data_IF_244251099472
#
_entry.id   IF_244251099472
#
_cell.length_a   1.000
_cell.length_b   1.000
_cell.length_c   1.000
_cell.angle_alpha   90.00
_cell.angle_beta   90.00
_cell.angle_gamma   90.00
#
_symmetry.space_group_name_H-M   'P 1'
#
loop_
_entity.id
_entity.type
_entity.pdbx_description
1 polymer ?
#
# COMPACT_ATOMS: atom_id res chain seq x y z
N UNK A 1 7.20 -3.44 -38.64
CA UNK A 1 7.48 -2.11 -37.01
C UNK A 1 7.57 -2.68 -36.01
N UNK A 2 8.38 -2.96 -35.08
CA UNK A 2 7.68 -3.42 -33.62
C UNK A 2 8.19 -2.24 -33.24
N UNK A 3 6.82 -2.18 -32.11
CA UNK A 3 7.06 -0.93 -30.98
C UNK A 3 7.77 -1.68 -29.93
N UNK A 4 8.55 -0.96 -29.94
CA UNK A 4 9.43 -0.99 -28.17
C UNK A 4 7.95 -1.03 -27.43
N UNK A 5 8.07 -1.72 -26.19
CA UNK A 5 7.48 -2.09 -25.13
C UNK A 5 8.21 -0.93 -24.05
N UNK A 6 8.28 0.17 -23.79
CA UNK A 6 9.51 1.02 -22.99
C UNK A 6 9.15 0.54 -21.56
N UNK A 7 10.18 -0.37 -20.83
CA UNK A 7 10.01 -1.17 -19.73
C UNK A 7 9.72 0.04 -18.37
N UNK A 8 9.00 -0.30 -17.80
CA UNK A 8 9.19 0.89 -16.47
C UNK A 8 10.35 0.51 -15.55
N UNK A 9 11.35 1.65 -15.19
CA UNK A 9 12.45 1.53 -14.83
C UNK A 9 12.18 0.72 -13.25
N UNK A 10 12.57 -0.56 -12.93
CA UNK A 10 12.74 -0.74 -11.36
C UNK A 10 13.20 -0.22 -10.60
N UNK A 11 12.30 0.60 -9.94
CA UNK A 11 12.53 1.58 -8.64
C UNK A 11 12.79 0.62 -7.38
N UNK A 12 14.15 0.37 -7.23
CA UNK A 12 14.44 -0.19 -6.49
C UNK A 12 14.12 1.01 -5.12
N UNK A 13 13.78 0.55 -4.14
CA UNK A 13 13.37 1.54 -2.86
C UNK A 13 14.78 1.62 -2.35
N UNK A 14 15.63 2.57 -2.29
CA UNK A 14 16.75 2.98 -1.26
C UNK A 14 15.98 3.52 -0.40
N UNK A 15 15.75 3.03 0.54
CA UNK A 15 15.52 3.56 1.74
C UNK A 15 17.02 4.30 2.67
N UNK A 16 17.67 3.71 1.74
CA UNK A 16 19.30 4.32 2.36
C UNK A 16 19.81 5.15 1.72
N UNK A 17 18.97 6.11 0.95
CA UNK A 17 20.01 7.55 0.48
C UNK A 17 19.93 8.26 1.43
N UNK A 18 21.55 8.64 1.77
CA UNK A 18 22.47 9.63 2.90
C UNK A 18 22.09 11.07 2.46
N UNK A 19 21.76 11.32 1.33
CA UNK A 19 21.49 12.54 1.01
C UNK A 19 20.17 12.91 1.61
N UNK A 20 18.86 12.38 2.33
CA UNK A 20 17.86 12.43 2.60
C UNK A 20 18.10 12.37 3.81
N UNK A 21 19.11 11.81 4.75
CA UNK A 21 19.77 12.22 6.08
C UNK A 21 19.95 13.09 6.34
N UNK A 22 20.86 13.81 5.41
CA UNK A 22 22.04 14.97 6.06
C UNK A 22 21.03 16.08 5.74
N UNK A 23 20.40 16.29 5.10
CA UNK A 23 19.11 17.45 5.10
C UNK A 23 18.08 17.41 6.49
N UNK A 24 17.95 15.97 6.77
CA UNK A 24 16.75 16.00 7.89
C UNK A 24 17.55 16.23 9.29
N UNK A 25 19.31 16.22 9.35
CA UNK A 25 19.40 16.87 10.51
C UNK A 25 20.11 18.41 10.37
N UNK A 26 19.42 18.77 9.56
CA UNK A 26 19.72 20.21 9.78
C UNK A 26 18.45 21.08 10.21
N UNK A 27 17.14 20.13 9.67
CA UNK A 27 16.14 21.08 10.21
C UNK A 27 15.51 20.33 11.39
N UNK A 28 15.62 21.09 12.29
CA UNK A 28 14.83 20.14 13.70
C UNK A 28 13.03 19.80 13.31
N UNK A 29 12.70 18.97 12.19
CA UNK A 29 12.03 18.30 12.06
C UNK A 29 12.02 17.11 12.18
N UNK A 30 10.71 16.59 12.78
CA UNK A 30 10.99 14.59 13.72
C UNK A 30 10.76 14.11 12.22
N UNK A 31 11.79 13.37 11.85
CA UNK A 31 11.68 12.54 11.01
C UNK A 31 11.52 11.13 11.60
N UNK A 32 10.37 10.68 10.90
CA UNK A 32 9.77 9.30 11.09
C UNK A 32 9.49 8.60 9.58
N UNK A 33 10.66 7.83 9.58
CA UNK A 33 10.60 6.70 8.06
C UNK A 33 9.09 6.28 8.39
N UNK A 34 8.36 5.80 8.86
CA UNK A 34 6.91 5.06 8.75
C UNK A 34 6.26 6.50 7.74
N UNK A 35 6.10 7.91 8.19
CA UNK A 35 5.04 9.01 7.57
C UNK A 35 5.98 8.87 6.08
N UNK A 36 6.80 8.93 6.02
CA UNK A 36 7.59 9.08 4.18
C UNK A 36 7.07 7.76 3.16
N UNK A 37 6.72 6.83 4.32
CA UNK A 37 6.51 5.66 3.73
C UNK A 37 5.33 5.12 3.28
N UNK A 38 4.23 5.98 4.34
CA UNK A 38 3.06 6.18 3.79
C UNK A 38 2.28 7.66 3.58
N UNK A 39 3.58 8.69 3.33
CA UNK A 39 2.90 9.42 2.26
C UNK A 39 3.21 9.02 0.89
N UNK A 40 4.28 8.02 0.77
CA UNK A 40 4.88 7.81 -1.00
C UNK A 40 3.97 7.00 -1.69
N UNK A 41 3.33 6.39 -0.58
CA UNK A 41 1.88 5.28 -0.53
C UNK A 41 0.79 5.97 -0.79
N UNK A 42 0.32 7.07 -0.16
CA UNK A 42 -0.87 8.04 -0.34
C UNK A 42 -0.69 8.57 -1.95
N UNK A 43 0.37 9.14 -2.02
CA UNK A 43 0.88 9.58 -3.62
C UNK A 43 0.75 8.92 -4.63
N UNK A 44 1.28 7.44 -4.34
CA UNK A 44 0.93 6.38 -5.60
C UNK A 44 -0.56 5.79 -5.75
N UNK A 45 -1.23 5.92 -4.62
CA UNK A 45 -2.81 5.29 -5.19
C UNK A 45 -3.29 7.29 -5.64
N UNK A 46 -3.23 7.78 -5.47
CA UNK A 46 -3.90 9.01 -5.44
C UNK A 46 -2.89 9.33 -7.29
N UNK A 47 -2.27 8.89 -7.50
CA UNK A 47 -1.68 9.00 -9.16
C UNK A 47 -2.39 7.56 -10.38
N UNK A 48 -2.06 6.44 -9.20
CA UNK A 48 -2.56 5.38 -9.69
C UNK A 48 -4.71 5.40 -9.88
N UNK A 49 -5.37 6.65 -9.11
CA UNK A 49 -6.42 6.96 -8.97
C UNK A 49 -6.60 8.16 -10.70
N UNK A 50 -5.93 8.68 -11.06
CA UNK A 50 -5.59 9.94 -11.87
C UNK A 50 -5.93 11.32 -11.00
N UNK A 51 -5.66 11.51 -9.76
CA UNK A 51 -6.19 12.42 -9.09
C UNK A 51 -5.10 13.35 -8.44
N UNK A 52 -5.09 14.54 -9.43
CA UNK A 52 -4.37 15.86 -8.53
C UNK A 52 -4.42 15.95 -6.95
N UNK A 53 -3.20 16.16 -6.65
CA UNK A 53 -3.30 16.70 -4.89
C UNK A 53 -4.75 17.64 -4.81
N UNK A 54 -5.11 18.80 -5.63
CA UNK A 54 -6.27 19.49 -5.15
C UNK A 54 -7.59 18.39 -5.19
N UNK A 55 -7.43 18.08 -6.46
CA UNK A 55 -8.52 16.25 -6.15
C UNK A 55 -8.90 15.66 -5.22
N UNK A 56 -7.87 14.94 -4.27
CA UNK A 56 -7.92 14.41 -3.46
C UNK A 56 -7.89 15.29 -2.23
N UNK A 57 -7.69 16.51 -2.11
CA UNK A 57 -7.38 17.30 -0.65
C UNK A 57 -8.88 18.32 -0.58
N UNK A 58 -9.61 18.24 -1.62
CA UNK A 58 -11.38 18.42 -1.86
C UNK A 58 -11.53 17.24 -1.36
N UNK A 59 -11.87 16.38 -1.76
CA UNK A 59 -12.66 15.01 -1.56
C UNK A 59 -12.10 14.38 -0.12
N UNK A 60 -11.22 14.85 0.40
CA UNK A 60 -10.57 14.61 1.77
C UNK A 60 -10.98 15.53 2.95
N UNK A 61 -11.25 17.01 2.47
CA UNK A 61 -11.41 17.88 3.54
C UNK A 61 -10.39 18.99 3.75
N UNK A 62 -9.48 18.50 3.28
CA UNK A 62 -8.44 19.07 3.73
C UNK A 62 -7.84 20.37 2.46
N UNK A 63 -6.42 21.13 3.32
CA UNK A 63 -6.03 22.54 2.54
C UNK A 63 -4.97 21.36 1.27
N UNK A 64 -5.04 22.07 0.30
CA UNK A 64 -3.87 21.23 -0.56
C UNK A 64 -2.31 21.30 -0.28
N UNK A 65 -1.75 22.47 1.02
CA UNK A 65 -0.67 22.34 1.43
C UNK A 65 -0.91 21.59 2.53
N UNK A 66 -1.95 20.77 3.30
CA UNK A 66 -1.56 19.92 4.21
C UNK A 66 -0.88 18.62 3.48
N UNK A 67 -2.24 18.38 2.36
CA UNK A 67 -1.99 16.91 1.70
C UNK A 67 -0.45 16.88 0.90
N UNK A 68 0.29 17.75 0.23
CA UNK A 68 1.21 17.71 -0.28
C UNK A 68 2.62 17.83 1.08
N UNK A 69 2.07 18.29 2.53
CA UNK A 69 3.35 17.49 3.93
C UNK A 69 3.12 16.71 3.86
N UNK A 70 1.78 16.06 4.06
CA UNK A 70 1.92 14.71 4.46
C UNK A 70 2.38 13.70 3.51
N UNK A 71 2.25 13.83 1.43
CA UNK A 71 2.67 13.29 0.88
C UNK A 71 4.21 13.09 1.06
N UNK A 72 4.97 14.51 1.34
CA UNK A 72 6.23 14.48 1.54
C UNK A 72 7.08 13.52 2.74
N UNK A 73 5.67 12.81 4.14
CA UNK A 73 6.42 12.96 5.23
C UNK A 73 6.63 13.68 6.08
N UNK A 74 6.66 15.42 5.56
CA UNK A 74 7.29 16.02 6.55
C UNK A 74 6.38 16.57 7.75
N UNK A 75 5.00 16.15 8.04
CA UNK A 75 4.26 16.39 8.78
C UNK A 75 3.34 15.09 9.48
N UNK A 76 2.99 15.14 10.86
CA UNK A 76 2.22 14.19 12.02
C UNK A 76 1.00 13.80 11.13
N UNK A 77 0.98 12.47 10.76
CA UNK A 77 -0.55 11.76 10.80
C UNK A 77 -1.43 11.60 11.62
N UNK A 78 -2.44 11.90 12.04
CA UNK A 78 -3.70 11.79 13.29
C UNK A 78 -3.90 10.19 12.35
N UNK A 79 -4.41 9.58 13.14
CA UNK A 79 -5.16 8.35 12.64
C UNK A 79 -6.34 8.85 12.10
N UNK A 80 -7.22 9.52 12.31
CA UNK A 80 -8.42 10.29 11.48
C UNK A 80 -7.99 10.20 9.95
N UNK A 81 -7.30 11.37 10.29
CA UNK A 81 -6.76 11.92 8.52
C UNK A 81 -6.55 10.41 7.83
N UNK A 82 -5.55 9.90 8.39
CA UNK A 82 -5.30 8.43 7.66
C UNK A 82 -6.30 7.85 7.38
N UNK A 83 -7.27 7.57 8.06
CA UNK A 83 -8.47 6.94 7.60
C UNK A 83 -9.18 7.40 6.68
N UNK A 84 -9.41 8.70 7.21
CA UNK A 84 -9.91 9.64 5.74
C UNK A 84 -9.59 9.48 4.71
N UNK A 85 -8.15 10.08 4.20
CA UNK A 85 -7.56 9.84 3.25
C UNK A 85 -7.38 8.23 2.23
N UNK A 86 -7.87 7.13 3.45
CA UNK A 86 -8.04 6.33 2.77
C UNK A 86 -9.11 5.88 1.81
N UNK A 87 -10.23 6.22 2.79
CA UNK A 87 -11.68 6.40 2.24
C UNK A 87 -11.77 7.53 1.06
N UNK A 88 -11.31 8.37 1.25
CA UNK A 88 -11.10 9.48 -0.30
C UNK A 88 -10.42 8.59 -1.16
N UNK A 89 -9.39 8.29 -1.26
CA UNK A 89 -8.66 7.24 -2.65
C UNK A 89 -9.26 5.90 -2.48
N UNK A 90 -10.04 5.48 -1.75
CA UNK A 90 -11.28 4.32 -2.19
C UNK A 90 -10.31 3.17 -1.98
N UNK A 91 -9.22 3.22 -1.22
CA UNK A 91 -8.45 1.75 -1.11
C UNK A 91 -8.53 1.55 0.67
N UNK A 92 -8.05 0.23 0.88
CA UNK A 92 -7.94 -0.04 2.07
C UNK A 92 -6.87 0.53 3.20
N UNK A 93 -7.00 0.93 4.74
CA UNK A 93 -6.52 1.45 5.43
C UNK A 93 -4.88 0.75 4.98
N UNK A 94 -4.84 -0.54 4.73
CA UNK A 94 -3.54 -1.78 4.48
C UNK A 94 -2.98 -1.14 3.54
N UNK A 95 -3.57 -0.82 2.51
CA UNK A 95 -2.77 -0.39 1.07
C UNK A 95 -1.71 0.77 1.37
N UNK A 96 -2.14 1.60 2.48
CA UNK A 96 -1.39 3.19 2.40
C UNK A 96 -0.49 2.43 4.00
N UNK A 97 -0.81 1.60 4.89
CA UNK A 97 -0.12 1.26 6.16
C UNK A 97 1.50 1.23 6.04
N UNK A 98 2.21 1.35 6.48
CA UNK A 98 3.38 1.27 6.57
C UNK A 98 3.97 -0.32 6.50
N UNK A 99 4.66 -0.82 5.70
CA UNK A 99 5.16 -1.97 5.43
C UNK A 99 5.85 -2.85 6.90
N UNK A 100 6.18 -2.41 7.20
CA UNK A 100 6.61 -3.11 8.81
C UNK A 100 5.08 -3.63 9.91
N UNK A 101 3.95 -3.20 9.20
CA UNK A 101 2.81 -3.39 9.96
C UNK A 101 2.36 -4.27 9.47
N UNK A 102 2.35 -3.58 7.91
CA UNK A 102 1.38 -5.41 6.45
C UNK A 102 2.53 -6.12 6.57
N UNK A 103 3.72 -6.16 6.68
CA UNK A 103 4.31 -7.19 6.55
C UNK A 103 4.30 -8.44 7.49
N UNK A 104 3.15 -8.55 8.08
CA UNK A 104 3.05 -10.30 8.20
C UNK A 104 3.83 -11.02 7.47
N UNK A 105 4.72 -11.48 7.34
CA UNK A 105 5.89 -13.05 6.84
C UNK A 105 4.51 -13.41 6.24
N UNK A 106 4.09 -12.88 5.11
CA UNK A 106 3.18 -13.82 4.18
C UNK A 106 4.12 -15.21 3.59
N UNK A 107 3.76 -16.21 3.93
CA UNK A 107 3.92 -17.84 3.76
C UNK A 107 4.43 -17.39 2.26
N UNK A 108 5.52 -17.80 1.94
CA UNK A 108 5.95 -18.10 0.20
C UNK A 108 5.11 -19.07 -0.38
N UNK A 109 4.45 -20.02 0.55
CA UNK A 109 3.45 -21.37 0.06
C UNK A 109 2.16 -20.70 0.08
N UNK A 110 1.51 -19.40 0.91
CA UNK A 110 0.12 -18.77 0.79
C UNK A 110 0.55 -17.86 -0.76
N UNK A 111 1.46 -17.24 -1.01
CA UNK A 111 1.66 -16.14 -1.72
C UNK A 111 1.38 -17.28 -2.79
N UNK A 112 2.21 -18.02 -3.31
CA UNK A 112 2.18 -18.66 -4.46
C UNK A 112 0.83 -19.51 -4.94
N UNK A 113 0.31 -19.95 -3.92
CA UNK A 113 -0.98 -20.14 -3.58
C UNK A 113 -2.14 -19.43 -4.49
N UNK A 114 -2.09 -18.24 -3.52
CA UNK A 114 -3.59 -17.27 -3.92
C UNK A 114 -2.76 -16.53 -5.57
N UNK A 115 -2.09 -16.70 -5.73
CA UNK A 115 -1.32 -16.34 -7.43
C UNK A 115 -2.13 -17.21 -8.15
N UNK A 116 -1.72 -18.86 -7.79
CA UNK A 116 -2.48 -19.86 -8.74
C UNK A 116 -4.02 -19.48 -8.46
N UNK A 117 -4.40 -19.16 -7.11
CA UNK A 117 -6.02 -19.53 -7.52
C UNK A 117 -6.58 -18.41 -7.92
N UNK A 118 -6.02 -17.12 -8.46
CA UNK A 118 -6.34 -16.14 -8.59
C UNK A 118 -6.14 -16.23 -10.39
N UNK A 119 -5.80 -17.04 -11.05
CA UNK A 119 -5.76 -17.70 -12.53
C UNK A 119 -6.68 -18.57 -12.43
N UNK A 120 -7.57 -19.19 -11.65
CA UNK A 120 -8.33 -19.97 -11.52
C UNK A 120 -10.47 -19.14 -12.62
N UNK A 121 -10.79 -20.30 -13.03
CA UNK A 121 -11.97 -19.65 -13.32
C UNK A 121 -12.94 -19.32 -12.05
N UNK A 122 -14.31 -19.24 -12.18
CA UNK A 122 -14.96 -19.15 -11.17
C UNK A 122 -15.20 -20.59 -10.79
N UNK A 123 -15.69 -21.27 -11.73
CA UNK A 123 -16.04 -22.94 -11.59
C UNK A 123 -14.82 -23.51 -10.79
N UNK A 124 -13.31 -23.36 -10.87
CA UNK A 124 -12.63 -24.01 -10.22
C UNK A 124 -12.15 -23.18 -9.15
N UNK A 125 -12.79 -22.15 -8.83
CA UNK A 125 -12.62 -21.22 -7.28
C UNK A 125 -13.69 -22.00 -6.56
N UNK A 126 -15.10 -22.45 -7.05
CA UNK A 126 -16.07 -22.64 -6.20
C UNK A 126 -15.61 -24.61 -5.67
N UNK A 127 -15.02 -25.18 -6.57
CA UNK A 127 -14.20 -26.30 -6.35
C UNK A 127 -12.73 -26.23 -5.39
N UNK A 128 -12.58 -25.72 -5.24
CA UNK A 128 -11.34 -25.23 -4.48
C UNK A 128 -11.88 -24.82 -3.30
N UNK A 129 -12.63 -23.79 -3.25
CA UNK A 129 -13.73 -23.52 -1.56
C UNK A 129 -13.96 -24.93 -1.19
N UNK A 130 -14.64 -25.44 -1.74
CA UNK A 130 -15.51 -26.76 -1.17
C UNK A 130 -14.63 -27.69 -1.27
N UNK A 131 -13.85 -28.23 -1.24
CA UNK A 131 -12.16 -28.88 -1.20
C UNK A 131 -11.78 -28.47 0.42
N UNK A 132 -11.74 -26.96 0.42
CA UNK A 132 -10.86 -26.39 1.45
C UNK A 132 -11.75 -26.62 2.67
N UNK A 133 -13.62 -26.46 2.93
CA UNK A 133 -14.06 -26.41 3.58
C UNK A 133 -14.00 -27.73 4.07
N UNK A 134 -14.26 -28.77 3.21
CA UNK A 134 -14.25 -30.55 3.75
C UNK A 134 -13.35 -31.13 4.21
N UNK A 135 -11.97 -30.18 3.98
CA UNK A 135 -10.68 -30.87 4.57
C UNK A 135 -10.66 -29.49 6.21
N UNK A 136 -10.82 -28.46 5.74
CA UNK A 136 -11.00 -27.96 7.52
C UNK A 136 -12.03 -28.91 8.12
N UNK A 137 -13.13 -28.92 8.08
CA UNK A 137 -14.15 -29.69 9.17
C UNK A 137 -13.65 -31.26 9.79
N UNK A 138 -12.98 -32.06 8.68
CA UNK A 138 -12.43 -33.08 9.08
C UNK A 138 -11.11 -33.08 9.82
N UNK A 139 -10.19 -31.61 10.20
CA UNK A 139 -9.38 -31.30 10.53
C UNK A 139 -10.18 -30.94 11.85
N UNK A 140 -10.68 -30.26 12.08
CA UNK A 140 -11.56 -30.11 13.33
C UNK A 140 -12.43 -31.43 14.15
N UNK A 141 -12.71 -32.53 13.56
CA UNK A 141 -12.93 -33.85 14.47
C UNK A 141 -12.33 -34.60 14.45
N UNK A 142 -10.22 -34.15 14.40
CA UNK A 142 -9.16 -35.25 14.97
C UNK A 142 -8.78 -34.40 16.24
N UNK A 143 -9.54 -33.39 16.98
CA UNK A 143 -9.03 -32.77 18.15
C UNK A 143 -10.23 -33.41 19.19
#
# INVERSE_FOLDING_TARGET
MLQEVVGFPSFSYDICNPARKEVAELSNEVYNPDFIEVGDLIRKCRENACMTQADLSEKAGFGEKTLSRLEMGKSNMRIDTFFTLADALGVTPNDIAPSRLTSKKKDRRFTDLETKFNHLNEKQKQLVYDTMAHLMNGLENLN
#
